data_IF_280548076917
#
_entry.id   IF_280548076917
#
_cell.length_a   1.000
_cell.length_b   1.000
_cell.length_c   1.000
_cell.angle_alpha   90.00
_cell.angle_beta   90.00
_cell.angle_gamma   90.00
#
_symmetry.space_group_name_H-M   'P 1'
#
loop_
_entity.id
_entity.type
_entity.pdbx_description
1 polymer ?
#
# COMPACT_ATOMS: atom_id res chain seq x y z
N UNK A 1 3.04 8.21 -2.07
CA UNK A 1 2.04 8.25 -1.49
C UNK A 1 0.59 8.21 -2.89
N UNK A 2 0.30 9.53 -2.48
CA UNK A 2 -0.57 9.88 -3.73
C UNK A 2 -0.32 9.43 -5.11
N UNK A 3 0.57 9.57 -5.71
CA UNK A 3 1.31 8.96 -7.07
C UNK A 3 0.57 7.12 -6.83
N UNK A 4 0.80 6.18 -5.89
CA UNK A 4 0.10 5.02 -5.75
C UNK A 4 -1.52 4.97 -6.09
N UNK A 5 -1.84 5.99 -5.56
CA UNK A 5 -3.32 6.13 -5.61
C UNK A 5 -3.82 6.33 -7.05
N UNK A 6 -2.78 7.03 -7.50
CA UNK A 6 -2.58 7.43 -9.25
C UNK A 6 -2.65 6.00 -9.99
N UNK A 7 -1.93 5.53 -9.69
CA UNK A 7 -1.52 4.44 -10.59
C UNK A 7 -2.45 3.33 -10.33
N UNK A 8 -3.26 3.16 -8.80
CA UNK A 8 -4.37 1.98 -9.08
C UNK A 8 -5.70 2.69 -9.79
N UNK A 9 -5.74 4.09 -9.56
CA UNK A 9 -6.98 4.72 -10.46
C UNK A 9 -6.83 4.62 -11.79
N UNK A 10 -5.12 4.68 -12.34
CA UNK A 10 -5.34 3.74 -13.73
C UNK A 10 -5.29 3.13 -14.27
N UNK A 11 -5.31 1.53 -13.57
CA UNK A 11 -5.55 -0.09 -13.49
C UNK A 11 -6.89 -0.30 -12.84
N UNK A 12 -7.84 0.43 -12.27
CA UNK A 12 -8.89 -0.17 -11.50
C UNK A 12 -10.02 0.57 -11.87
N UNK A 13 -11.60 0.67 -11.90
CA UNK A 13 -12.25 1.06 -12.36
C UNK A 13 -13.13 2.04 -11.07
N UNK A 14 -13.01 1.17 -10.17
CA UNK A 14 -12.85 1.72 -8.82
C UNK A 14 -11.91 1.49 -7.53
N UNK A 15 -11.67 2.33 -7.01
CA UNK A 15 -10.59 2.32 -6.02
C UNK A 15 -11.32 2.70 -4.84
N UNK A 16 -10.97 1.73 -3.35
CA UNK A 16 -11.37 2.31 -2.05
C UNK A 16 -10.11 2.10 -0.99
N UNK A 17 -10.30 3.01 -0.88
CA UNK A 17 -8.63 4.12 0.32
C UNK A 17 -9.80 3.57 1.63
N UNK A 18 -9.15 3.18 2.22
CA UNK A 18 -9.47 3.29 4.18
C UNK A 18 -8.97 4.10 4.74
N UNK A 19 -7.35 4.08 4.56
CA UNK A 19 -6.66 4.60 5.50
C UNK A 19 -5.31 5.42 4.72
N UNK A 20 -4.74 6.90 4.92
CA UNK A 20 -3.87 7.43 4.63
C UNK A 20 -3.35 8.07 5.36
N UNK A 21 -3.89 9.38 6.49
CA UNK A 21 -3.59 10.17 7.48
C UNK A 21 -4.28 9.85 8.71
N UNK A 22 -4.22 8.94 9.05
CA UNK A 22 -5.03 8.65 10.69
C UNK A 22 -4.28 10.08 11.42
N UNK A 23 -3.11 10.85 11.70
CA UNK A 23 -2.95 12.10 12.65
C UNK A 23 -3.58 13.01 12.27
N UNK A 24 -4.32 13.29 11.06
CA UNK A 24 -5.35 14.47 10.65
C UNK A 24 -6.74 14.42 11.09
N UNK A 25 -7.24 12.95 11.93
CA UNK A 25 -8.52 12.97 12.73
C UNK A 25 -8.25 12.14 13.76
N UNK A 26 -7.06 11.89 14.07
CA UNK A 26 -6.70 11.20 15.84
C UNK A 26 -7.08 10.00 16.00
N UNK A 27 -7.74 9.29 14.72
CA UNK A 27 -8.08 8.13 14.67
C UNK A 27 -6.63 7.34 15.17
N UNK A 28 -6.73 6.21 15.86
CA UNK A 28 -5.93 5.17 16.22
C UNK A 28 -6.20 4.13 15.86
N UNK A 29 -5.73 2.89 15.23
CA UNK A 29 -5.85 1.37 14.98
C UNK A 29 -4.66 0.82 14.86
N UNK A 30 -4.56 -0.49 15.10
CA UNK A 30 -3.15 -1.38 14.60
C UNK A 30 -2.34 -0.75 15.48
N UNK A 31 -0.95 -0.84 15.28
CA UNK A 31 0.10 -0.43 15.46
C UNK A 31 0.11 1.05 16.77
N UNK A 32 -0.94 1.61 16.60
CA UNK A 32 -1.30 2.70 17.48
C UNK A 32 -0.41 3.80 16.71
N UNK A 33 -0.08 4.68 17.45
CA UNK A 33 0.69 6.35 17.33
C UNK A 33 1.92 5.77 16.56
N UNK A 34 3.00 4.28 16.56
CA UNK A 34 3.61 3.71 15.99
C UNK A 34 3.42 3.43 14.85
N UNK A 35 2.12 3.50 14.00
CA UNK A 35 1.68 3.30 12.89
C UNK A 35 2.57 4.39 11.51
N UNK A 36 2.91 3.97 10.42
CA UNK A 36 2.94 4.59 9.39
C UNK A 36 1.44 6.10 8.88
N UNK A 37 0.58 5.41 9.29
CA UNK A 37 -0.31 6.21 9.08
C UNK A 37 -0.10 7.82 10.26
N UNK A 38 0.54 7.36 11.62
CA UNK A 38 0.29 8.26 12.54
C UNK A 38 1.32 8.61 12.96
N UNK A 39 2.89 8.30 12.49
CA UNK A 39 3.91 8.47 13.10
C UNK A 39 4.51 9.45 12.37
N UNK A 40 4.88 10.77 12.76
CA UNK A 40 5.78 11.77 11.97
C UNK A 40 4.85 12.37 11.10
N UNK A 41 3.53 13.06 11.77
CA UNK A 41 3.08 13.94 10.94
C UNK A 41 1.77 13.06 10.05
N UNK A 42 1.98 11.51 9.98
CA UNK A 42 0.72 10.28 9.18
C UNK A 42 1.23 10.73 7.86
N UNK A 43 0.41 9.87 7.15
CA UNK A 43 0.51 10.13 5.49
C UNK A 43 1.59 9.00 4.81
N UNK A 44 2.41 8.18 5.40
CA UNK A 44 3.82 7.78 5.47
C UNK A 44 3.13 6.46 4.43
N UNK A 45 1.92 6.13 4.81
CA UNK A 45 0.99 4.34 3.88
C UNK A 45 -0.03 4.75 3.53
N UNK A 46 -0.47 4.01 3.32
CA UNK A 46 -1.96 3.95 1.96
C UNK A 46 -2.56 2.28 2.24
N UNK A 47 -3.69 2.61 2.35
CA UNK A 47 -4.83 0.91 2.61
C UNK A 47 -5.55 1.14 1.68
N UNK A 48 -5.45 -0.29 1.36
CA UNK A 48 -6.41 -0.51 -0.46
C UNK A 48 -7.25 -1.56 -0.28
N UNK A 49 -8.32 -1.10 0.27
CA UNK A 49 -9.61 -2.07 1.20
C UNK A 49 -10.74 -2.41 -0.27
N UNK A 50 -10.58 -2.10 -1.10
CA UNK A 50 -11.71 -2.45 -2.51
C UNK A 50 -10.75 -2.02 -3.96
N UNK A 51 -10.83 -3.05 -4.77
CA UNK A 51 -10.74 -2.70 -6.05
C UNK A 51 -11.79 -3.34 -7.27
N UNK A 52 -12.25 -2.77 -7.99
CA UNK A 52 -13.31 -3.39 -9.28
C UNK A 52 -14.27 -3.86 -8.18
N UNK A 53 -14.44 -3.25 -7.59
CA UNK A 53 -15.80 -3.12 -6.78
C UNK A 53 -15.76 -4.76 -5.30
N UNK A 54 -14.66 -5.37 -5.71
CA UNK A 54 -14.56 -6.43 -4.56
C UNK A 54 -13.30 -6.21 -3.80
N UNK A 55 -13.45 -6.47 -2.15
CA UNK A 55 -12.98 -6.42 -1.13
C UNK A 55 -11.47 -6.88 -1.23
N UNK A 56 -10.57 -6.52 -0.52
CA UNK A 56 -9.20 -7.08 -1.10
C UNK A 56 -9.01 -7.56 0.37
N UNK A 57 -7.78 -8.47 0.32
CA UNK A 57 -6.65 -9.25 1.51
C UNK A 57 -5.55 -9.50 1.56
N UNK A 58 -4.99 -8.67 0.19
CA UNK A 58 -3.53 -8.44 0.54
C UNK A 58 -2.68 -9.54 -0.89
N UNK A 59 -3.51 -10.92 -1.10
CA UNK A 59 -3.35 -12.20 -1.25
C UNK A 59 -4.48 -12.65 -2.67
N UNK A 60 -5.82 -11.58 -2.86
CA UNK A 60 -6.90 -11.89 -4.15
C UNK A 60 -5.78 -10.91 -5.16
N UNK A 61 -7.00 -11.63 -6.51
CA UNK A 61 -6.67 -11.39 -7.68
C UNK A 61 -6.17 -10.17 -8.21
N UNK A 62 -7.14 -8.68 -7.23
CA UNK A 62 -6.85 -7.80 -7.29
C UNK A 62 -5.73 -7.18 -6.56
N UNK A 63 -5.22 -7.23 -4.98
CA UNK A 63 -3.99 -7.10 -4.65
C UNK A 63 -2.76 -7.44 -5.74
N UNK A 64 -3.15 -8.90 -5.87
CA UNK A 64 -1.95 -9.07 -6.87
C UNK A 64 -1.63 -8.03 -7.99
N UNK A 65 -2.87 -7.89 -9.32
CA UNK A 65 -2.37 -7.23 -10.27
C UNK A 65 -1.80 -5.30 -9.53
N UNK A 66 -2.29 -4.77 -8.36
CA UNK A 66 -1.81 -3.89 -7.86
C UNK A 66 -0.54 -3.92 -7.82
N UNK A 67 -0.02 -4.90 -7.00
CA UNK A 67 1.14 -4.98 -6.52
C UNK A 67 2.16 -5.41 -8.00
N UNK A 68 1.55 -5.67 -9.19
CA UNK A 68 2.67 -6.01 -10.42
C UNK A 68 2.20 -4.53 -10.77
N UNK A 69 1.39 -4.12 -10.36
CA UNK A 69 1.42 -2.45 -11.29
C UNK A 69 2.55 -1.37 -10.39
N UNK A 70 2.40 -1.42 -9.42
CA UNK A 70 3.23 -0.79 -9.03
C UNK A 70 4.73 -0.84 -8.55
N UNK A 71 5.27 -2.26 -9.04
CA UNK A 71 6.54 -2.69 -8.25
C UNK A 71 7.36 -2.12 -8.77
N UNK A 72 7.43 -2.07 -10.48
CA UNK A 72 8.03 -1.21 -11.36
C UNK A 72 8.47 0.25 -11.39
N UNK A 73 7.53 0.74 -10.53
CA UNK A 73 7.38 2.08 -10.58
C UNK A 73 8.08 2.29 -9.14
N UNK A 74 8.07 1.57 -8.40
CA UNK A 74 7.95 2.43 -6.35
C UNK A 74 9.83 2.53 -6.29
N UNK A 75 9.42 3.26 -5.61
CA UNK A 75 11.06 3.54 -4.56
C UNK A 75 11.94 2.23 -4.52
N UNK A 76 12.86 2.02 -4.28
CA UNK A 76 13.47 0.72 -3.45
C UNK A 76 12.78 0.83 -2.01
N UNK A 77 12.89 -0.58 -1.47
CA UNK A 77 12.77 -0.76 -0.14
C UNK A 77 11.50 0.06 0.51
N UNK A 78 10.33 0.12 -0.67
CA UNK A 78 8.84 0.31 -0.21
C UNK A 78 8.80 -1.16 0.56
N UNK A 79 7.84 -0.98 1.74
CA UNK A 79 7.15 -2.27 2.88
C UNK A 79 5.88 -2.40 2.06
N UNK A 80 5.83 -4.01 1.83
CA UNK A 80 4.30 -4.27 0.91
C UNK A 80 3.74 -5.22 2.48
N UNK A 81 2.69 -4.60 2.95
CA UNK A 81 1.99 -5.86 4.10
C UNK A 81 1.47 -7.22 3.47
N UNK A 82 1.17 -7.81 4.45
CA UNK A 82 0.00 -8.97 4.02
C UNK A 82 0.77 -9.90 3.08
N UNK A 83 1.52 -10.68 4.05
CA UNK A 83 2.73 -11.42 3.00
C UNK A 83 2.41 -12.88 3.52
N UNK A 84 1.62 -12.96 4.69
CA UNK A 84 1.28 -14.03 5.47
C UNK A 84 0.06 -14.53 4.25
N UNK A 85 -0.92 -13.61 3.79
CA UNK A 85 -1.94 -13.60 2.96
C UNK A 85 -2.11 -14.22 1.74
N UNK A 86 -0.78 -14.55 1.39
CA UNK A 86 -0.70 -14.35 -0.49
C UNK A 86 0.43 -15.60 -0.94
N UNK A 87 0.47 -16.47 -1.95
CA UNK A 87 1.49 -17.23 -2.33
C UNK A 87 3.10 -16.19 -2.46
N UNK A 88 4.34 -16.89 -3.04
CA UNK A 88 4.96 -15.76 -3.55
C UNK A 88 5.16 -15.37 -3.77
N UNK A 89 5.40 -13.79 -4.37
CA UNK A 89 5.28 -12.78 -5.14
C UNK A 89 6.71 -12.16 -5.70
N UNK A 90 6.85 -12.37 -7.37
CA UNK A 90 8.24 -11.79 -7.20
C UNK A 90 8.34 -9.93 -7.30
N UNK A 91 8.68 -9.39 -6.32
CA UNK A 91 8.94 -7.93 -6.43
C UNK A 91 10.18 -8.04 -6.62
N UNK A 92 10.49 -6.82 -6.52
CA UNK A 92 11.81 -5.68 -6.72
C UNK A 92 12.32 -4.49 -6.26
N UNK A 93 11.35 -4.02 -5.71
CA UNK A 93 11.35 -2.64 -5.09
C UNK A 93 10.38 -2.73 -3.63
N UNK A 94 9.60 -3.45 -3.61
CA UNK A 94 8.95 -4.18 -1.95
C UNK A 94 9.75 -4.83 -1.49
N UNK A 95 9.53 -4.87 -0.08
CA UNK A 95 9.99 -5.51 1.25
C UNK A 95 8.46 -5.60 1.91
N UNK A 96 8.21 -7.56 1.80
CA UNK A 96 7.06 -7.61 2.28
C UNK A 96 7.25 -7.78 4.17
N UNK A 97 6.19 -7.82 4.72
CA UNK A 97 5.77 -7.66 6.47
C UNK A 97 4.06 -8.31 6.30
N UNK A 98 4.14 -8.78 7.23
CA UNK A 98 2.81 -9.49 7.92
C UNK A 98 2.08 -8.21 8.56
N UNK A 99 0.51 -8.32 7.90
CA UNK A 99 -0.37 -7.59 8.09
C UNK A 99 -1.70 -8.19 8.37
N UNK A 100 -2.74 -7.62 8.47
CA UNK A 100 -4.36 -8.46 8.35
C UNK A 100 -4.64 -8.09 7.08
N UNK A 101 -5.56 -9.96 6.72
CA UNK A 101 -5.88 -9.95 5.68
C UNK A 101 -6.68 -9.47 5.01
N UNK A 102 -7.40 -8.59 5.39
CA UNK A 102 -8.41 -7.19 5.13
C UNK A 102 -8.33 -6.14 4.50
N UNK A 103 -7.29 -5.62 3.84
CA UNK A 103 -6.51 -5.08 2.84
C UNK A 103 -5.53 -5.23 2.09
N UNK A 104 -5.07 -4.00 1.40
CA UNK A 104 -3.75 -4.18 0.99
C UNK A 104 -2.73 -3.05 1.71
N UNK A 105 -1.88 -3.16 2.12
CA UNK A 105 -1.07 -2.33 2.78
C UNK A 105 0.48 -1.52 1.82
N UNK A 106 0.53 -0.43 1.53
CA UNK A 106 1.41 0.16 1.04
C UNK A 106 2.35 1.25 2.00
N UNK A 107 3.68 0.54 2.50
CA UNK A 107 4.39 1.50 3.29
C UNK A 107 5.46 2.20 2.89
N UNK A 108 5.89 3.73 3.21
CA UNK A 108 6.69 4.22 2.51
C UNK A 108 7.79 5.08 3.40
N UNK A 109 8.23 4.37 4.37
CA UNK A 109 8.75 4.62 6.12
C UNK A 109 9.95 3.74 5.82
N UNK A 110 10.23 2.57 4.75
CA UNK A 110 11.68 1.99 4.51
C UNK A 110 12.13 2.74 2.81
N UNK A 111 11.19 3.53 1.92
CA UNK A 111 10.96 3.53 1.19
C UNK A 111 12.10 4.51 0.89
N UNK A 112 13.50 3.95 -0.30
CA UNK A 112 14.24 5.08 -0.89
C UNK A 112 13.67 6.29 -1.69
N UNK A 113 13.66 7.28 -1.98
CA UNK A 113 13.22 7.88 -2.55
C UNK A 113 11.56 8.74 -2.51
N UNK A 114 11.73 9.61 -2.54
CA UNK A 114 10.32 10.94 -2.78
C UNK A 114 9.19 10.68 -3.88
N UNK A 115 9.39 9.54 -4.89
CA UNK A 115 8.46 10.02 -5.86
C UNK A 115 8.60 7.89 -6.30
N UNK A 116 7.83 8.01 -7.17
CA UNK A 116 7.70 6.88 -7.81
C UNK A 116 8.83 7.51 -9.31
N UNK A 117 9.01 6.13 -9.85
CA UNK A 117 9.71 6.02 -10.70
C UNK A 117 8.73 6.36 -12.40
N UNK A 118 9.45 7.36 -12.95
CA UNK A 118 9.09 8.06 -14.30
C UNK A 118 9.11 6.04 -15.12
N UNK A 119 8.64 5.49 -15.79
CA UNK A 119 8.59 5.00 -16.69
C UNK A 119 9.00 5.13 -18.33
N UNK A 120 10.42 5.04 -18.22
CA UNK A 120 11.19 4.86 -19.20
C UNK A 120 10.52 4.18 -20.24
#
# INVERSE_FOLDING_TARGET
MLQTIEVALANFNTVGVSDINRRCTGQIEGAGSASSHYANGGGHAVDFYLLNGRPLTGGDPESLNLIRALDPVMPPNTDLGQVGCRGSVAVTNFLPFDDTCDHLHIDFRQAQGTALKLST
#
